data_IF_602149551332
#
_entry.id   IF_602149551332
#
_cell.length_a   1.000
_cell.length_b   1.000
_cell.length_c   1.000
_cell.angle_alpha   90.00
_cell.angle_beta   90.00
_cell.angle_gamma   90.00
#
_symmetry.space_group_name_H-M   'P 1'
#
loop_
_entity.id
_entity.type
_entity.pdbx_description
1 polymer ?
#
# COMPACT_ATOMS: atom_id res chain seq x y z
N UNK A 1 -24.26 12.69 13.58
CA UNK A 1 -23.93 12.38 14.89
C UNK A 1 -24.11 12.88 16.04
N UNK A 2 -24.20 12.08 17.02
CA UNK A 2 -23.77 12.73 18.82
C UNK A 2 -22.65 13.69 19.18
N UNK A 3 -22.19 14.83 19.39
CA UNK A 3 -20.97 15.16 19.76
C UNK A 3 -19.99 14.60 20.51
N UNK A 4 -18.72 14.41 20.28
CA UNK A 4 -17.65 13.46 20.95
C UNK A 4 -17.51 14.35 22.45
N UNK A 5 -17.41 13.22 23.42
CA UNK A 5 -17.34 13.84 24.55
C UNK A 5 -15.80 14.54 24.91
N UNK A 6 -15.46 15.26 25.87
CA UNK A 6 -14.12 16.04 25.76
C UNK A 6 -13.22 15.19 26.17
N UNK A 7 -12.33 14.61 25.58
CA UNK A 7 -11.42 13.78 25.66
C UNK A 7 -11.39 12.31 24.62
N UNK A 8 -12.50 12.19 24.31
CA UNK A 8 -12.22 10.73 23.53
C UNK A 8 -11.52 11.64 22.44
N UNK A 9 -10.63 10.70 21.55
CA UNK A 9 -10.34 10.23 20.32
C UNK A 9 -11.70 10.61 19.53
N UNK A 10 -11.72 11.22 18.55
CA UNK A 10 -12.62 11.62 17.39
C UNK A 10 -13.35 10.22 16.74
N UNK A 11 -14.53 9.17 16.72
CA UNK A 11 -14.41 8.53 16.01
C UNK A 11 -14.13 8.63 14.57
N UNK A 12 -13.29 7.80 14.13
CA UNK A 12 -13.03 7.88 12.34
C UNK A 12 -14.19 7.79 11.73
N UNK A 13 -14.34 8.92 10.73
CA UNK A 13 -15.69 9.51 9.84
C UNK A 13 -15.26 8.80 8.36
N UNK A 14 -16.12 8.33 7.92
CA UNK A 14 -15.95 8.14 5.90
C UNK A 14 -15.83 9.48 5.15
N UNK A 15 -15.22 9.58 4.35
CA UNK A 15 -15.22 11.08 4.09
C UNK A 15 -14.78 12.31 4.84
N UNK A 16 -13.94 12.26 6.09
CA UNK A 16 -13.90 13.11 6.97
C UNK A 16 -12.90 14.34 6.74
N UNK A 17 -12.32 14.26 5.52
CA UNK A 17 -11.09 14.96 4.82
C UNK A 17 -12.05 16.24 4.11
N UNK A 18 -11.50 17.05 3.91
CA UNK A 18 -11.48 18.37 3.35
C UNK A 18 -11.98 18.06 1.44
N UNK A 19 -12.94 18.69 1.07
CA UNK A 19 -13.30 18.61 -0.42
C UNK A 19 -14.40 19.19 -0.64
N UNK A 20 -14.85 19.06 -2.15
CA UNK A 20 -15.99 19.96 -2.83
C UNK A 20 -17.13 18.92 -2.81
N UNK A 21 -16.89 17.33 -3.12
CA UNK A 21 -17.82 16.35 -3.14
C UNK A 21 -17.71 15.17 -2.61
N UNK A 22 -18.28 14.04 -1.59
CA UNK A 22 -17.79 13.12 -1.46
C UNK A 22 -16.88 12.57 -1.64
N UNK A 23 -16.51 11.77 -3.19
CA UNK A 23 -16.35 11.68 -4.03
C UNK A 23 -14.33 12.23 -4.00
N UNK A 24 -14.37 13.53 -3.77
CA UNK A 24 -12.83 14.04 -3.16
C UNK A 24 -12.79 13.82 -1.91
N UNK A 25 -13.57 13.90 -1.16
CA UNK A 25 -13.42 13.87 0.42
C UNK A 25 -12.69 12.55 0.82
N UNK A 26 -13.18 11.13 0.03
CA UNK A 26 -12.70 10.09 0.04
C UNK A 26 -11.37 9.97 -0.38
N UNK A 27 -10.91 10.68 -1.51
CA UNK A 27 -9.53 10.61 -2.03
C UNK A 27 -8.60 11.08 -1.37
N UNK A 28 -9.17 12.29 -0.92
CA UNK A 28 -8.17 12.94 0.10
C UNK A 28 -7.92 12.48 0.87
N UNK A 29 -8.93 11.91 1.93
CA UNK A 29 -8.92 10.79 3.11
C UNK A 29 -7.93 9.83 3.01
N UNK A 30 -7.73 8.96 1.63
CA UNK A 30 -7.29 8.15 1.50
C UNK A 30 -5.48 8.31 0.89
N UNK A 31 -5.42 9.91 0.59
CA UNK A 31 -4.43 9.88 0.38
C UNK A 31 -3.67 10.49 1.60
N UNK A 32 -4.22 11.30 3.01
CA UNK A 32 -3.66 11.33 4.22
C UNK A 32 -3.51 10.13 4.93
N UNK A 33 -4.27 9.02 5.03
CA UNK A 33 -3.58 7.73 5.95
C UNK A 33 -2.67 7.45 4.76
N UNK A 34 -2.43 7.17 3.61
CA UNK A 34 -1.09 7.13 2.46
C UNK A 34 -0.23 7.60 3.57
N UNK A 35 -0.33 8.91 3.29
CA UNK A 35 0.94 9.77 4.65
C UNK A 35 1.26 9.32 5.41
N UNK A 36 0.25 8.99 6.21
CA UNK A 36 0.40 8.85 7.27
C UNK A 36 0.91 7.49 7.87
N UNK A 37 0.56 6.74 7.01
CA UNK A 37 1.55 5.26 7.26
C UNK A 37 3.13 5.51 6.99
N UNK A 38 3.28 6.28 5.72
CA UNK A 38 4.48 6.68 5.08
C UNK A 38 5.68 7.31 6.19
N UNK A 39 4.91 8.18 6.89
CA UNK A 39 5.47 9.24 8.00
C UNK A 39 5.54 8.03 9.54
N UNK A 40 4.91 7.47 9.94
CA UNK A 40 4.87 6.50 10.71
C UNK A 40 6.36 5.30 10.16
N UNK A 41 6.01 4.70 9.29
CA UNK A 41 6.72 3.58 8.85
C UNK A 41 8.73 4.35 8.84
N UNK A 42 8.36 5.20 8.39
CA UNK A 42 9.85 6.75 8.04
C UNK A 42 10.29 6.63 9.62
N UNK A 43 9.52 7.11 10.68
CA UNK A 43 9.81 7.50 11.98
C UNK A 43 10.29 6.35 12.57
N UNK A 44 9.83 5.09 12.67
CA UNK A 44 10.46 3.31 13.05
C UNK A 44 11.72 3.43 12.92
N UNK A 45 11.64 3.04 11.69
CA UNK A 45 12.83 3.07 10.29
C UNK A 45 14.01 3.35 11.24
N UNK A 46 13.76 4.90 10.48
CA UNK A 46 15.04 6.27 11.46
C UNK A 46 14.94 5.78 12.68
N UNK A 47 14.15 5.59 14.21
CA UNK A 47 14.23 5.22 15.30
C UNK A 47 15.26 3.89 15.53
N UNK A 48 14.83 3.02 14.59
CA UNK A 48 15.64 1.74 14.68
C UNK A 48 16.86 2.17 13.96
N UNK A 49 17.53 2.81 13.26
CA UNK A 49 18.73 2.96 12.79
C UNK A 49 19.98 3.52 13.47
N UNK A 50 18.85 5.08 14.06
CA UNK A 50 19.67 5.53 15.51
C UNK A 50 20.30 4.88 16.36
N UNK A 51 18.66 3.54 16.84
CA UNK A 51 19.47 2.61 17.93
C UNK A 51 20.60 2.14 17.39
N UNK A 52 20.76 1.67 16.72
CA UNK A 52 21.73 0.91 15.81
C UNK A 52 23.01 1.39 16.20
N UNK A 53 23.22 2.49 15.46
CA UNK A 53 24.14 3.63 15.28
C UNK A 53 24.80 3.75 16.70
N UNK A 54 23.97 4.25 16.99
CA UNK A 54 24.54 4.58 19.03
C UNK A 54 24.76 3.18 19.69
N UNK A 55 24.12 2.16 19.93
CA UNK A 55 25.23 0.51 20.03
C UNK A 55 26.47 0.61 19.43
N UNK A 56 26.73 0.90 17.95
CA UNK A 56 27.62 1.43 17.13
C UNK A 56 28.82 2.14 18.28
N UNK A 57 28.58 3.23 17.92
CA UNK A 57 29.53 3.88 18.71
C UNK A 57 29.84 4.16 20.61
N UNK A 58 28.78 3.17 21.08
CA UNK A 58 28.99 2.81 22.63
C UNK A 58 29.75 1.95 22.49
N UNK A 59 30.30 1.15 21.61
CA UNK A 59 30.91 -0.04 21.15
C UNK A 59 32.55 0.46 20.98
N UNK A 60 32.51 1.24 20.48
CA UNK A 60 33.58 1.97 19.50
C UNK A 60 34.20 2.56 20.93
N UNK A 61 33.74 3.51 21.79
CA UNK A 61 33.71 3.91 22.42
C UNK A 61 34.56 3.06 23.45
N UNK A 62 34.33 2.26 23.83
CA UNK A 62 34.62 0.82 24.74
C UNK A 62 35.56 0.07 24.39
N UNK A 63 35.67 0.34 22.98
CA UNK A 63 37.12 -0.42 22.68
C UNK A 63 38.10 0.34 22.51
N UNK A 64 38.28 1.82 22.61
CA UNK A 64 39.04 2.66 22.25
C UNK A 64 40.00 2.95 23.68
N UNK A 65 39.63 2.41 24.80
CA UNK A 65 40.18 2.13 25.95
C UNK A 65 41.59 0.57 25.89
N UNK A 66 42.69 0.60 25.84
CA UNK A 66 43.26 -0.97 25.67
C UNK A 66 43.22 -1.19 26.88
N UNK A 67 43.13 -0.53 28.15
CA UNK A 67 43.15 -1.11 29.52
C UNK A 67 41.45 -2.18 29.69
N UNK A 68 40.14 -2.04 28.96
CA UNK A 68 38.83 -2.65 29.09
C UNK A 68 38.86 -3.38 27.87
N UNK A 69 39.83 -3.73 26.82
CA UNK A 69 39.75 -4.67 25.75
C UNK A 69 39.50 -6.22 26.35
N UNK A 70 40.32 -6.58 27.60
CA UNK A 70 40.71 -7.86 28.13
C UNK A 70 39.61 -7.98 29.24
N UNK A 71 38.62 -8.74 29.28
CA UNK A 71 37.95 -8.49 30.91
C UNK A 71 36.51 -8.29 30.73
N UNK A 72 35.54 -8.88 31.89
CA UNK A 72 34.12 -8.61 32.09
C UNK A 72 33.80 -7.21 32.22
N UNK A 73 34.70 -6.73 31.78
CA UNK A 73 34.15 -5.01 31.95
C UNK A 73 33.45 -4.49 30.49
N UNK A 74 34.59 -5.01 29.71
CA UNK A 74 34.13 -4.56 28.17
C UNK A 74 32.53 -5.53 27.97
N UNK A 75 32.07 -6.90 28.24
CA UNK A 75 31.34 -7.64 28.21
C UNK A 75 30.16 -6.99 29.03
N UNK A 76 30.52 -6.44 30.08
CA UNK A 76 29.13 -6.02 30.88
C UNK A 76 28.57 -4.32 30.05
N UNK A 77 29.87 -3.32 29.65
CA UNK A 77 29.14 -2.45 28.68
C UNK A 77 28.93 -2.90 26.71
N UNK A 78 29.16 -4.10 26.78
CA UNK A 78 28.20 -4.46 25.16
C UNK A 78 27.06 -5.15 25.56
N UNK A 79 26.62 -6.03 26.31
CA UNK A 79 25.64 -5.94 27.27
C UNK A 79 24.61 -4.73 27.54
N UNK A 80 24.82 -3.57 28.50
CA UNK A 80 24.23 -2.15 28.62
C UNK A 80 24.32 -2.03 27.11
N UNK A 81 24.82 -1.62 26.24
CA UNK A 81 24.50 -0.97 24.91
C UNK A 81 23.66 -1.91 24.11
N UNK A 82 23.40 -2.75 23.83
CA UNK A 82 22.43 -4.33 23.73
C UNK A 82 21.48 -4.02 24.12
N UNK A 83 21.45 -3.88 25.68
CA UNK A 83 20.38 -3.20 26.34
C UNK A 83 19.31 -2.22 25.68
N UNK A 84 19.71 -1.32 25.74
CA UNK A 84 19.42 -0.09 24.94
C UNK A 84 19.19 0.19 24.04
N UNK A 85 19.87 -0.50 23.27
CA UNK A 85 19.60 -0.51 21.57
C UNK A 85 17.90 -1.36 21.54
N UNK A 86 17.74 -2.61 22.43
CA UNK A 86 16.60 -2.97 22.37
C UNK A 86 15.10 -2.06 22.91
N UNK A 87 16.23 -1.71 24.18
CA UNK A 87 14.97 -0.60 24.46
C UNK A 87 14.16 0.21 24.03
N UNK A 88 15.74 1.50 22.93
CA UNK A 88 14.80 2.25 22.27
C UNK A 88 14.00 1.36 20.81
N UNK A 89 14.65 0.34 20.32
CA UNK A 89 13.88 -0.33 19.18
C UNK A 89 12.26 -0.51 19.25
N UNK A 90 12.50 -1.31 20.95
CA UNK A 90 10.76 -2.17 21.14
C UNK A 90 9.78 -0.43 21.65
N UNK A 91 10.48 0.70 22.55
CA UNK A 91 9.43 1.80 22.03
C UNK A 91 9.22 2.32 21.08
N UNK A 92 9.87 2.12 20.17
CA UNK A 92 9.96 2.46 18.42
C UNK A 92 8.59 2.09 18.00
N UNK A 93 8.50 0.61 18.27
CA UNK A 93 7.67 -0.33 17.68
C UNK A 93 6.23 -0.33 18.68
N UNK A 94 6.59 0.57 19.74
CA UNK A 94 4.99 0.87 20.32
C UNK A 94 4.26 1.77 19.75
N UNK A 95 4.95 2.60 19.33
CA UNK A 95 5.09 3.49 18.86
C UNK A 95 4.00 3.67 17.40
N UNK A 96 4.34 2.65 17.20
CA UNK A 96 4.56 2.19 15.12
C UNK A 96 3.30 1.69 15.50
N UNK A 97 3.23 0.50 16.28
CA UNK A 97 2.08 -0.40 16.70
C UNK A 97 0.52 0.52 16.77
N UNK A 98 0.99 1.91 17.64
CA UNK A 98 -0.33 2.49 18.04
C UNK A 98 -0.84 2.97 16.61
N UNK A 99 -0.20 3.67 15.96
CA UNK A 99 0.01 4.86 14.81
C UNK A 99 -1.24 3.70 13.78
N UNK A 100 -0.41 2.43 13.56
CA UNK A 100 -0.84 1.33 12.25
C UNK A 100 -2.37 0.89 13.18
N UNK A 101 -2.85 1.04 14.50
CA UNK A 101 -3.61 0.13 14.94
C UNK A 101 -5.20 1.83 14.86
N UNK A 102 -4.66 2.88 14.63
CA UNK A 102 -5.15 3.98 14.47
C UNK A 102 -5.65 3.80 12.83
N UNK A 103 -4.78 3.94 12.04
CA UNK A 103 -5.27 3.76 10.39
C UNK A 103 -6.04 2.29 10.05
N UNK A 104 -5.71 1.31 10.72
CA UNK A 104 -6.32 0.31 10.67
C UNK A 104 -8.28 0.65 10.88
N UNK A 105 -8.34 1.52 12.15
CA UNK A 105 -9.65 1.58 12.55
C UNK A 105 -10.18 2.83 11.32
N UNK A 106 -9.24 3.28 10.77
CA UNK A 106 -9.78 4.55 9.64
C UNK A 106 -9.89 3.93 8.65
N UNK A 107 -9.15 2.88 8.27
CA UNK A 107 -9.38 2.13 7.46
C UNK A 107 -10.69 1.00 7.31
N UNK A 108 -11.14 0.58 8.56
CA UNK A 108 -12.12 0.10 8.68
C UNK A 108 -13.60 0.69 8.50
N UNK A 109 -13.37 1.86 8.31
CA UNK A 109 -14.83 2.63 8.67
C UNK A 109 -14.50 3.49 6.80
N UNK A 110 -13.04 3.82 6.60
CA UNK A 110 -13.36 4.32 4.93
C UNK A 110 -13.91 2.98 3.63
N UNK A 111 -13.11 2.01 3.83
CA UNK A 111 -13.15 1.04 3.11
C UNK A 111 -14.37 0.77 2.41
N UNK A 112 -15.47 0.70 3.56
CA UNK A 112 -17.08 0.44 3.15
C UNK A 112 -17.85 1.58 2.31
N UNK A 113 -17.18 2.42 2.20
CA UNK A 113 -17.67 3.65 2.01
C UNK A 113 -17.44 3.97 0.46
N UNK A 114 -16.12 3.62 0.47
CA UNK A 114 -15.90 3.60 -0.95
C UNK A 114 -16.27 3.16 -1.98
N UNK A 115 -16.70 4.28 -3.36
CA UNK A 115 -17.18 4.15 -4.48
C UNK A 115 -16.16 3.20 -5.42
N UNK A 116 -17.11 2.15 -6.51
CA UNK A 116 -16.66 1.42 -7.38
C UNK A 116 -15.18 2.21 -7.76
N UNK A 117 -15.16 2.93 -8.17
CA UNK A 117 -13.51 3.20 -8.54
C UNK A 117 -12.16 2.68 -7.47
N UNK A 118 -12.47 2.82 -6.84
CA UNK A 118 -12.08 2.84 -5.54
C UNK A 118 -11.77 2.05 -4.52
N UNK A 119 -12.95 0.68 -4.66
CA UNK A 119 -12.86 -0.10 -3.71
C UNK A 119 -12.25 -1.44 -4.10
N UNK A 120 -12.06 -2.13 -3.33
CA UNK A 120 -11.48 -3.96 -3.94
C UNK A 120 -12.57 -4.54 -4.43
N UNK A 121 -12.37 -5.38 -5.04
CA UNK A 121 -13.04 -6.29 -5.79
C UNK A 121 -14.04 -7.43 -5.09
N UNK A 122 -13.67 -7.26 -4.30
CA UNK A 122 -14.64 -8.18 -2.86
C UNK A 122 -15.60 -7.03 -2.13
N UNK A 123 -15.20 -6.15 -2.47
CA UNK A 123 -16.35 -4.97 -1.65
C UNK A 123 -17.63 -4.90 -2.15
N UNK A 124 -19.00 -4.85 -1.20
CA UNK A 124 -20.03 -4.93 -1.49
C UNK A 124 -20.94 -4.25 -2.43
N UNK A 125 -20.08 -3.07 -2.96
CA UNK A 125 -20.47 -1.69 -3.63
C UNK A 125 -20.58 -2.36 -5.26
N UNK A 126 -19.84 -3.17 -5.27
CA UNK A 126 -19.86 -4.02 -6.72
C UNK A 126 -21.06 -4.94 -7.55
N UNK A 127 -22.06 -5.30 -5.91
CA UNK A 127 -23.16 -6.21 -6.06
C UNK A 127 -23.85 -5.00 -6.20
N UNK A 128 -24.33 -3.97 -6.35
CA UNK A 128 -24.94 -2.74 -6.31
C UNK A 128 -24.70 -2.00 -7.88
N UNK A 129 -23.59 -2.32 -8.09
CA UNK A 129 -23.01 -1.87 -9.33
C UNK A 129 -23.51 -0.99 -9.89
N UNK A 130 -24.08 0.26 -10.30
CA UNK A 130 -24.89 0.91 -11.27
C UNK A 130 -23.44 1.43 -12.55
N UNK A 131 -23.89 1.64 -13.98
CA UNK A 131 -23.54 2.12 -14.83
C UNK A 131 -23.17 3.39 -14.63
N UNK A 132 -22.01 3.77 -14.53
CA UNK A 132 -21.32 5.54 -14.20
C UNK A 132 -21.44 6.33 -15.16
N UNK A 133 -21.91 7.35 -15.01
CA UNK A 133 -22.68 8.89 -15.57
C UNK A 133 -21.41 9.97 -15.97
N UNK A 134 -20.60 9.81 -14.74
CA UNK A 134 -19.60 10.47 -14.87
C UNK A 134 -18.24 9.68 -14.84
N UNK A 135 -16.92 10.40 -14.96
CA UNK A 135 -15.62 10.08 -15.12
C UNK A 135 -14.78 9.98 -13.76
N UNK A 136 -14.19 8.72 -13.83
CA UNK A 136 -13.84 8.70 -12.45
C UNK A 136 -12.66 9.74 -11.92
N UNK A 137 -12.41 10.28 -10.88
CA UNK A 137 -11.57 11.09 -10.11
C UNK A 137 -10.28 9.64 -10.23
N UNK A 138 -10.48 9.03 -10.05
CA UNK A 138 -8.95 8.25 -9.56
C UNK A 138 -9.34 6.48 -9.85
N UNK A 139 -8.36 5.64 -9.76
CA UNK A 139 -8.47 4.40 -9.59
C UNK A 139 -7.63 3.86 -8.61
N UNK A 140 -8.17 2.55 -8.65
CA UNK A 140 -7.68 1.79 -7.14
C UNK A 140 -6.53 0.78 -7.96
N UNK A 141 -5.87 1.05 -8.03
CA UNK A 141 -4.30 -0.28 -8.93
C UNK A 141 -3.61 -1.33 -7.33
N UNK A 142 -3.98 -1.09 -6.30
CA UNK A 142 -3.99 -2.29 -5.74
C UNK A 142 -3.80 -1.66 -3.98
N UNK A 143 -3.25 -2.45 -3.51
CA UNK A 143 -3.23 -1.58 -1.90
C UNK A 143 -1.32 -1.72 -1.83
N UNK A 144 -1.13 -0.86 -0.64
CA UNK A 144 0.06 -0.90 0.21
C UNK A 144 0.35 -1.26 1.49
N UNK A 145 1.03 -1.96 1.82
CA UNK A 145 1.17 -2.75 3.34
C UNK A 145 2.24 -2.47 3.69
N UNK A 146 2.76 -2.44 4.99
CA UNK A 146 4.56 -2.49 5.41
C UNK A 146 4.31 -4.46 5.42
N UNK A 147 5.62 -4.10 5.41
CA UNK A 147 6.23 -6.10 5.35
C UNK A 147 6.23 -5.83 6.96
N UNK A 148 6.68 -5.10 7.99
CA UNK A 148 6.78 -5.11 9.48
C UNK A 148 4.91 -5.30 9.44
N UNK A 149 3.92 -4.97 8.61
CA UNK A 149 2.86 -5.36 9.15
C UNK A 149 1.68 -5.83 8.36
N UNK A 150 1.46 -7.21 7.58
CA UNK A 150 0.73 -7.06 5.99
C UNK A 150 -1.24 -6.77 6.64
N UNK A 151 -1.34 -6.80 7.74
CA UNK A 151 -2.58 -6.39 7.86
C UNK A 151 -3.11 -5.60 7.94
N UNK A 152 -2.47 -4.61 7.55
CA UNK A 152 -3.47 -3.36 7.78
C UNK A 152 -2.80 -2.75 5.87
N UNK A 153 -4.10 -2.55 4.71
CA UNK A 153 -3.78 -2.53 3.79
C UNK A 153 -4.71 -1.31 3.57
N UNK A 154 -3.74 -0.01 2.78
CA UNK A 154 -4.47 1.33 1.84
C UNK A 154 -4.39 1.29 0.57
N UNK A 155 -5.63 1.33 0.75
CA UNK A 155 -5.36 1.35 -1.12
C UNK A 155 -4.47 2.67 -2.06
N UNK A 156 -3.98 1.50 -2.89
CA UNK A 156 -3.12 2.46 -3.90
C UNK A 156 -4.11 3.08 -5.18
N UNK A 157 -4.43 4.65 -5.04
CA UNK A 157 -5.15 4.92 -6.10
C UNK A 157 -4.14 6.01 -6.64
N UNK A 158 -4.37 6.14 -8.24
CA UNK A 158 -4.27 6.75 -9.15
C UNK A 158 -4.72 7.86 -9.78
N UNK A 159 -4.86 9.23 -9.86
CA UNK A 159 -5.59 10.14 -10.56
C UNK A 159 -5.78 9.84 -11.86
N UNK A 160 -6.84 10.26 -12.32
CA UNK A 160 -7.44 10.20 -13.50
C UNK A 160 -7.70 11.35 -14.05
N UNK A 161 -7.46 11.64 -15.64
CA UNK A 161 -7.21 10.82 -16.51
C UNK A 161 -5.37 10.76 -16.45
N UNK A 162 -4.79 8.99 -16.98
CA UNK A 162 -3.52 9.44 -16.55
C UNK A 162 -2.60 9.92 -17.16
N UNK A 163 -1.65 10.78 -16.50
CA UNK A 163 -0.56 11.76 -16.87
C UNK A 163 0.45 10.95 -17.64
N UNK A 164 0.58 9.66 -17.42
CA UNK A 164 1.63 8.47 -18.09
C UNK A 164 1.07 7.16 -17.93
N UNK A 165 1.26 6.29 -18.78
CA UNK A 165 0.78 4.84 -19.06
C UNK A 165 1.66 4.53 -17.87
N UNK A 166 0.84 3.13 -17.61
CA UNK A 166 1.33 2.44 -16.25
C UNK A 166 1.85 1.54 -17.23
N UNK A 167 3.18 0.75 -16.23
CA UNK A 167 4.08 -0.12 -16.91
C UNK A 167 3.96 -1.02 -15.80
N UNK A 168 3.53 -2.59 -16.42
CA UNK A 168 3.01 -3.46 -15.63
C UNK A 168 4.43 -4.70 -15.57
N UNK A 169 5.59 -4.62 -15.16
CA UNK A 169 6.39 -5.67 -14.84
C UNK A 169 6.83 -7.06 -13.96
N UNK A 170 6.95 -8.17 -14.67
CA UNK A 170 7.01 -9.40 -14.18
C UNK A 170 8.00 -9.40 -12.82
N UNK A 171 8.75 -8.51 -12.62
CA UNK A 171 9.34 -8.33 -11.73
C UNK A 171 10.22 -9.05 -10.94
N UNK A 172 11.20 -9.71 -11.98
CA UNK A 172 12.90 -10.39 -11.50
C UNK A 172 13.47 -9.62 -10.16
N UNK A 173 12.97 -8.39 -10.01
CA UNK A 173 13.97 -7.74 -8.79
C UNK A 173 13.76 -7.09 -7.60
N UNK A 174 12.90 -7.91 -7.09
CA UNK A 174 12.12 -6.71 -5.49
C UNK A 174 11.93 -7.80 -4.17
N UNK A 175 11.07 -8.93 -4.93
CA UNK A 175 10.70 -10.02 -3.68
C UNK A 175 11.18 -11.01 -3.80
N UNK A 176 11.09 -11.54 -2.27
CA UNK A 176 11.93 -12.82 -1.98
C UNK A 176 10.67 -13.75 -2.35
N UNK A 177 9.39 -13.23 -2.46
CA UNK A 177 8.40 -14.87 -2.96
C UNK A 177 8.34 -14.58 -4.61
N UNK A 178 8.68 -12.97 -5.20
CA UNK A 178 9.18 -13.56 -6.75
C UNK A 178 10.44 -14.03 -7.07
N UNK A 179 11.33 -14.52 -6.09
CA UNK A 179 12.70 -14.88 -6.50
C UNK A 179 12.50 -16.52 -6.08
N UNK A 180 11.21 -16.68 -6.00
CA UNK A 180 10.74 -18.42 -6.03
C UNK A 180 9.55 -19.09 -6.60
N UNK A 181 9.65 -17.99 -7.51
CA UNK A 181 8.53 -18.34 -8.62
C UNK A 181 9.11 -18.80 -10.07
N UNK A 182 8.50 -19.41 -10.97
CA UNK A 182 8.90 -19.66 -12.05
C UNK A 182 8.56 -18.61 -13.18
N UNK A 183 9.13 -18.21 -13.78
CA UNK A 183 9.56 -16.60 -14.35
C UNK A 183 8.00 -16.67 -15.76
N UNK A 184 7.47 -18.08 -15.93
CA UNK A 184 6.53 -17.98 -17.21
C UNK A 184 5.38 -17.49 -16.38
N UNK A 185 5.50 -18.40 -14.89
CA UNK A 185 4.45 -17.96 -14.02
C UNK A 185 4.16 -16.22 -13.35
N UNK A 186 5.15 -15.45 -13.18
CA UNK A 186 5.63 -14.49 -13.06
C UNK A 186 4.89 -13.59 -14.06
N UNK A 187 5.19 -13.44 -15.18
CA UNK A 187 5.07 -13.17 -16.73
C UNK A 187 3.03 -13.29 -16.74
N UNK A 188 2.68 -14.70 -16.30
CA UNK A 188 1.22 -14.47 -16.65
C UNK A 188 0.55 -13.72 -15.81
N UNK A 189 1.08 -13.72 -14.35
CA UNK A 189 0.67 -12.78 -13.15
C UNK A 189 0.64 -11.34 -13.34
N UNK A 190 1.94 -10.91 -14.36
CA UNK A 190 1.62 -9.19 -14.53
C UNK A 190 0.98 -9.20 -16.04
N UNK A 191 0.38 -10.01 -16.46
CA UNK A 191 -0.42 -10.11 -17.11
C UNK A 191 -2.29 -9.97 -16.81
N UNK A 192 -2.40 -10.89 -16.19
CA UNK A 192 -3.59 -10.99 -15.29
C UNK A 192 -3.66 -9.70 -14.88
N UNK A 193 -2.86 -8.92 -14.35
CA UNK A 193 -2.62 -7.90 -13.37
C UNK A 193 -3.08 -6.56 -14.63
N UNK A 194 -2.53 -6.62 -15.68
CA UNK A 194 -3.15 -5.56 -16.23
C UNK A 194 -4.14 -6.29 -17.23
N UNK A 195 -4.63 -7.04 -17.26
CA UNK A 195 -6.15 -7.51 -17.83
C UNK A 195 -7.46 -7.06 -16.30
N UNK A 196 -6.59 -7.00 -15.21
CA UNK A 196 -7.77 -6.31 -14.34
C UNK A 196 -8.17 -5.19 -14.30
N UNK A 197 -6.64 -4.28 -14.17
CA UNK A 197 -6.77 -3.12 -14.47
C UNK A 197 -7.91 -2.39 -16.08
N UNK A 198 -7.35 -2.85 -17.09
CA UNK A 198 -8.01 -2.38 -17.95
C UNK A 198 -9.53 -2.95 -17.77
N UNK A 199 -10.39 -3.92 -16.80
CA UNK A 199 -11.53 -4.65 -16.53
C UNK A 199 -12.08 -3.69 -15.84
N UNK A 200 -11.20 -2.88 -14.51
CA UNK A 200 -11.91 -2.25 -13.65
C UNK A 200 -12.05 -1.15 -14.45
N UNK A 201 -11.40 -0.05 -15.41
CA UNK A 201 -11.18 0.72 -16.47
C UNK A 201 -12.98 1.00 -17.13
N UNK A 202 -13.07 -0.32 -18.10
CA UNK A 202 -13.95 -0.31 -18.52
C UNK A 202 -15.01 -0.13 -17.56
N UNK A 203 -15.16 -0.95 -16.30
CA UNK A 203 -16.37 -0.87 -15.50
C UNK A 203 -16.50 0.56 -15.14
N UNK A 204 -15.82 1.23 -14.57
CA UNK A 204 -16.03 2.67 -13.92
C UNK A 204 -16.01 3.52 -14.82
N UNK A 205 -15.49 3.72 -16.00
CA UNK A 205 -15.96 4.52 -17.10
C UNK A 205 -17.50 4.84 -17.15
N UNK A 206 -18.19 5.68 -18.15
CA UNK A 206 -19.40 6.07 -18.66
C UNK A 206 -19.15 5.05 -20.06
N UNK A 207 -20.45 4.61 -20.60
CA UNK A 207 -20.33 3.85 -21.64
C UNK A 207 -19.78 4.45 -22.75
N UNK A 208 -18.74 4.15 -23.66
CA UNK A 208 -18.28 4.38 -24.96
C UNK A 208 -17.32 6.13 -24.23
N UNK A 209 -17.13 6.14 -23.27
CA UNK A 209 -15.74 6.84 -23.05
C UNK A 209 -14.47 6.36 -22.72
N UNK A 210 -14.60 5.36 -22.74
CA UNK A 210 -12.87 4.57 -22.39
C UNK A 210 -13.22 3.38 -23.52
N UNK A 211 -12.12 3.05 -24.61
CA UNK A 211 -11.55 1.87 -25.32
C UNK A 211 -10.49 0.81 -24.58
N UNK A 212 -10.80 0.09 -24.84
CA UNK A 212 -9.85 -1.11 -24.77
C UNK A 212 -8.90 -1.62 -26.26
N UNK A 213 -7.51 -1.34 -26.63
CA UNK A 213 -6.85 -1.75 -27.81
C UNK A 213 -5.79 -2.63 -26.94
N UNK A 214 -5.62 -4.06 -27.74
CA UNK A 214 -4.72 -5.13 -27.44
C UNK A 214 -3.94 -5.49 -28.35
N UNK A 215 -2.45 -5.20 -27.99
CA UNK A 215 -1.48 -5.88 -29.32
C UNK A 215 -0.92 -6.85 -28.30
N UNK A 216 -0.82 -7.86 -28.68
CA UNK A 216 -0.21 -9.41 -28.49
C UNK A 216 0.10 -10.23 -29.91
N UNK A 217 0.87 -9.14 -30.21
CA UNK A 217 1.75 -10.24 -31.61
C UNK A 217 2.34 -11.49 -31.44
N UNK A 218 2.39 -12.44 -30.18
CA UNK A 218 2.87 -13.47 -30.20
C UNK A 218 1.64 -14.20 -29.92
N UNK A 219 0.21 -14.09 -29.36
CA UNK A 219 -0.83 -14.79 -28.71
C UNK A 219 -0.51 -15.30 -27.44
N UNK A 220 0.68 -15.06 -26.49
CA UNK A 220 1.36 -15.13 -25.79
C UNK A 220 0.43 -14.71 -24.21
N UNK A 221 -0.56 -13.61 -24.61
CA UNK A 221 -1.77 -13.41 -23.38
C UNK A 221 -3.08 -13.59 -23.80
N UNK A 222 -3.07 -14.82 -24.54
CA UNK A 222 -4.36 -14.77 -25.40
C UNK A 222 -5.75 -15.44 -24.12
N UNK A 223 -4.69 -16.72 -22.92
CA UNK A 223 -5.60 -16.67 -21.89
C UNK A 223 -6.19 -15.89 -21.01
N UNK A 224 -5.03 -14.64 -20.55
CA UNK A 224 -5.36 -14.10 -19.67
C UNK A 224 -6.54 -12.88 -19.99
N UNK A 225 -6.49 -12.91 -21.80
CA UNK A 225 -7.34 -11.81 -22.53
C UNK A 225 -8.84 -12.17 -22.63
N UNK A 226 -8.64 -14.03 -22.33
CA UNK A 226 -10.01 -14.60 -22.38
C UNK A 226 -11.35 -14.02 -22.20
N UNK A 227 -11.21 -12.99 -21.00
CA UNK A 227 -12.27 -12.65 -20.39
C UNK A 227 -12.76 -11.30 -20.85
N UNK A 228 -11.83 -10.78 -21.15
CA UNK A 228 -12.17 -9.00 -22.21
C UNK A 228 -12.60 -9.73 -23.48
N UNK A 229 -12.43 -10.41 -24.15
CA UNK A 229 -12.39 -10.95 -25.95
C UNK A 229 -14.09 -11.76 -25.43
N UNK A 230 -14.32 -12.23 -24.51
CA UNK A 230 -15.50 -13.42 -24.48
C UNK A 230 -16.32 -12.43 -23.96
N UNK A 231 -15.97 -11.32 -23.57
CA UNK A 231 -17.18 -10.40 -23.01
C UNK A 231 -17.29 -8.84 -24.57
N UNK A 232 -16.49 -9.21 -25.13
CA UNK A 232 -17.03 -8.72 -26.26
C UNK A 232 -16.76 -7.50 -26.06
N UNK A 233 -15.76 -6.88 -24.90
CA UNK A 233 -15.27 -5.05 -24.51
C UNK A 233 -14.13 -4.44 -24.99
N UNK A 234 -13.28 -5.41 -25.85
CA UNK A 234 -12.47 -4.77 -26.35
C UNK A 234 -12.89 -3.93 -27.69
N UNK A 235 -12.17 -2.62 -28.36
CA UNK A 235 -12.21 -2.19 -29.39
C UNK A 235 -11.85 -2.73 -30.76
N UNK A 236 -11.16 -4.33 -30.65
CA UNK A 236 -11.12 -4.97 -31.72
C UNK A 236 -10.97 -6.33 -30.98
N UNK A 237 -10.26 -7.22 -32.36
CA UNK A 237 -9.26 -8.36 -31.75
C UNK A 237 -7.89 -8.04 -31.13
N UNK A 238 -7.11 -8.89 -30.20
CA UNK A 238 -6.07 -8.46 -30.45
C UNK A 238 -5.05 -8.74 -31.23
N UNK A 239 -4.28 -8.07 -31.51
CA UNK A 239 -3.58 -7.76 -32.94
C UNK A 239 -2.00 -7.86 -32.82
#
# INVERSE_FOLDING_TARGET
APPAQPGQAAQPVAGDATGWSMDERLYNQIWGMFEDLARAAAAYRSAVDFAESRMGQELDRSLSDPRNRIGGAADRAREEARAKRDELTARAREVLDRDLAQLAAEAAVVEPALPAAYAGWDNPVWHAHRIPMELPMALRLGDLHLPERTGLRIPLLVRLPLERGIWVDSGRTASEAAALMDSDRLRLLAMETAVLHAARLLAVYPPGEFSVHVIDPAGSAAGPLAPLVDAGVLAGPPA
#
